data_IF_485314661117
#
_entry.id   IF_485314661117
#
_cell.length_a   1.000
_cell.length_b   1.000
_cell.length_c   1.000
_cell.angle_alpha   90.00
_cell.angle_beta   90.00
_cell.angle_gamma   90.00
#
_symmetry.space_group_name_H-M   'P 1'
#
loop_
_entity.id
_entity.type
_entity.pdbx_description
1 polymer ?
#
# COMPACT_ATOMS: atom_id res chain seq x y z
N UNK A 1 18.99 -57.17 37.57
CA UNK A 1 20.22 -56.43 38.06
C UNK A 1 20.79 -55.21 37.40
N UNK A 2 20.34 -54.54 38.70
CA UNK A 2 21.60 -52.88 38.73
C UNK A 2 21.84 -52.19 37.84
N UNK A 3 21.32 -50.79 38.03
CA UNK A 3 21.60 -49.68 39.03
C UNK A 3 22.15 -48.78 38.71
N UNK A 4 21.18 -47.66 38.61
CA UNK A 4 21.90 -46.55 39.47
C UNK A 4 22.89 -45.47 38.23
N UNK A 5 22.36 -43.95 38.41
CA UNK A 5 21.88 -43.04 39.25
C UNK A 5 22.45 -41.92 38.50
N UNK A 6 21.57 -40.80 38.72
CA UNK A 6 21.64 -39.54 39.88
C UNK A 6 22.64 -38.55 39.35
N UNK A 7 22.13 -37.15 38.74
CA UNK A 7 23.42 -36.00 39.24
C UNK A 7 22.56 -35.11 38.37
N UNK A 8 21.89 -34.15 38.41
CA UNK A 8 21.68 -32.99 38.98
C UNK A 8 22.68 -32.15 39.37
N UNK A 9 22.84 -31.06 39.55
CA UNK A 9 23.73 -29.80 39.79
C UNK A 9 23.74 -28.97 38.96
N UNK A 10 23.42 -27.48 38.58
CA UNK A 10 23.11 -26.46 39.75
C UNK A 10 23.06 -25.40 38.11
N UNK A 11 22.15 -24.79 38.45
CA UNK A 11 21.61 -23.34 38.94
C UNK A 11 23.06 -22.60 38.22
N UNK A 12 22.96 -21.43 37.61
CA UNK A 12 23.77 -20.02 37.89
C UNK A 12 22.49 -18.91 36.88
N UNK A 13 21.56 -18.29 37.76
CA UNK A 13 21.28 -17.29 37.27
C UNK A 13 22.05 -15.88 36.79
N UNK A 14 22.15 -15.60 35.79
CA UNK A 14 22.52 -14.33 35.21
C UNK A 14 21.80 -13.27 34.77
N UNK A 15 21.23 -12.61 35.53
CA UNK A 15 20.22 -11.65 35.69
C UNK A 15 21.68 -10.29 34.93
N UNK A 16 21.31 -10.48 33.72
CA UNK A 16 21.97 -8.78 32.93
C UNK A 16 20.53 -8.04 32.65
N UNK A 17 20.09 -7.14 33.34
CA UNK A 17 19.29 -6.16 33.22
C UNK A 17 20.25 -5.48 31.72
N UNK A 18 19.93 -5.30 30.40
CA UNK A 18 20.20 -4.41 29.45
C UNK A 18 18.52 -3.88 29.32
N UNK A 19 18.47 -2.56 29.57
CA UNK A 19 17.26 -1.74 29.13
C UNK A 19 18.11 -1.48 28.04
N UNK A 20 17.83 -2.18 27.17
CA UNK A 20 17.75 -1.84 25.47
C UNK A 20 16.42 -0.83 25.12
N UNK A 21 16.63 0.31 25.28
CA UNK A 21 15.14 1.22 23.96
C UNK A 21 15.58 0.62 22.61
N UNK A 22 14.67 -0.16 22.37
CA UNK A 22 13.97 -1.15 21.37
C UNK A 22 12.70 -0.02 20.66
N UNK A 23 13.57 0.57 20.07
CA UNK A 23 12.80 1.56 18.98
C UNK A 23 12.14 0.87 17.95
N UNK A 24 10.68 0.29 18.73
CA UNK A 24 9.83 -0.77 17.55
C UNK A 24 9.87 0.11 16.07
N UNK A 25 10.36 -0.34 14.86
CA UNK A 25 10.20 0.28 14.05
C UNK A 25 8.64 0.19 13.60
N UNK A 26 7.78 1.36 13.75
CA UNK A 26 6.54 0.94 13.83
C UNK A 26 6.17 0.52 12.00
N UNK A 27 5.41 -0.18 12.43
CA UNK A 27 5.40 -1.38 11.02
C UNK A 27 4.30 -0.50 10.22
N UNK A 28 4.67 0.44 9.24
CA UNK A 28 3.53 1.23 8.28
C UNK A 28 2.76 -0.20 7.43
N UNK A 29 1.74 -0.39 8.10
CA UNK A 29 0.96 -1.26 7.48
C UNK A 29 0.19 -0.50 6.35
N UNK A 30 0.67 -0.80 4.94
CA UNK A 30 -0.03 -0.75 4.12
C UNK A 30 -1.33 -1.06 3.46
N UNK A 31 -1.70 -1.90 4.52
CA UNK A 31 -3.45 -1.90 4.80
C UNK A 31 -4.09 -1.03 5.41
N UNK A 32 -3.26 0.05 5.78
CA UNK A 32 -4.02 1.50 6.62
C UNK A 32 -4.35 2.28 5.87
N UNK A 33 -3.93 2.64 4.18
CA UNK A 33 -3.90 2.93 3.21
C UNK A 33 -4.97 2.66 2.35
N UNK A 34 -5.89 1.75 2.95
CA UNK A 34 -6.60 1.32 1.60
C UNK A 34 -7.96 1.83 2.95
N UNK A 35 -8.92 2.86 2.40
CA UNK A 35 -9.60 3.75 3.56
C UNK A 35 -10.89 2.31 3.08
N UNK A 36 -11.24 2.00 4.31
CA UNK A 36 -12.13 0.72 4.78
C UNK A 36 -13.76 1.18 4.53
N UNK A 37 -13.72 1.11 3.12
CA UNK A 37 -15.36 1.11 2.63
C UNK A 37 -16.50 2.29 2.65
N UNK A 38 -17.09 2.96 1.47
CA UNK A 38 -17.97 3.43 1.35
C UNK A 38 -17.91 5.04 1.36
N UNK A 39 -17.38 5.77 -0.09
CA UNK A 39 -18.23 6.69 -0.86
C UNK A 39 -17.53 6.56 -2.26
N UNK A 40 -17.79 5.22 -2.64
CA UNK A 40 -17.78 5.26 -4.28
C UNK A 40 -19.07 5.66 -5.11
N UNK A 41 -19.10 7.15 -4.98
CA UNK A 41 -20.53 7.15 -5.68
C UNK A 41 -19.41 7.41 -6.66
N UNK A 42 -19.86 7.39 -8.20
CA UNK A 42 -19.56 7.10 -9.80
C UNK A 42 -19.25 8.92 -10.12
N UNK A 43 -18.27 9.76 -10.49
CA UNK A 43 -18.57 10.91 -11.21
C UNK A 43 -19.17 10.92 -11.55
N UNK A 44 -20.33 12.25 -12.17
CA UNK A 44 -21.01 12.44 -12.66
C UNK A 44 -20.43 12.54 -13.89
N UNK A 45 -21.52 12.16 -15.50
CA UNK A 45 -20.83 12.15 -16.48
C UNK A 45 -20.38 13.82 -16.74
N UNK A 46 -19.09 13.34 -17.40
CA UNK A 46 -18.55 14.67 -18.48
C UNK A 46 -19.81 15.28 -19.14
N UNK A 47 -19.78 17.00 -18.87
CA UNK A 47 -19.81 17.89 -19.46
C UNK A 47 -19.67 18.39 -20.88
N UNK A 48 -20.69 18.40 -22.30
CA UNK A 48 -19.85 19.04 -23.24
C UNK A 48 -19.26 19.97 -23.45
N UNK A 49 -18.30 19.74 -24.06
CA UNK A 49 -17.88 21.20 -24.27
C UNK A 49 -18.37 22.69 -25.25
N UNK A 50 -18.74 23.54 -24.87
CA UNK A 50 -19.36 24.69 -25.29
C UNK A 50 -19.14 25.82 -24.74
N UNK A 51 -18.45 26.80 -24.52
CA UNK A 51 -18.35 28.21 -24.79
C UNK A 51 -17.46 29.09 -24.08
N UNK A 52 -16.67 29.80 -25.34
CA UNK A 52 -15.75 30.28 -25.02
C UNK A 52 -15.90 31.56 -24.19
N UNK A 53 -15.41 32.06 -23.56
CA UNK A 53 -15.61 33.42 -22.58
C UNK A 53 -14.42 33.51 -22.48
N UNK A 54 -13.26 34.52 -23.46
CA UNK A 54 -12.23 35.70 -23.16
C UNK A 54 -12.57 36.47 -22.48
N UNK A 55 -11.81 36.27 -21.01
CA UNK A 55 -11.57 36.98 -19.68
C UNK A 55 -10.20 37.09 -19.07
N UNK A 56 -9.29 37.84 -19.63
CA UNK A 56 -8.18 37.64 -18.72
C UNK A 56 -8.05 38.41 -17.25
N UNK A 57 -8.20 37.37 -16.09
CA UNK A 57 -8.41 37.59 -15.06
C UNK A 57 -7.22 36.46 -14.81
N UNK A 58 -6.01 37.15 -13.81
CA UNK A 58 -5.25 36.47 -13.62
C UNK A 58 -5.39 35.31 -12.40
N UNK A 59 -5.09 34.23 -13.26
CA UNK A 59 -5.29 32.68 -11.93
C UNK A 59 -4.95 32.91 -10.86
N UNK A 60 -5.26 32.33 -9.43
CA UNK A 60 -4.83 31.91 -8.42
C UNK A 60 -3.51 30.92 -9.24
N UNK A 61 -2.49 31.63 -8.60
CA UNK A 61 -1.10 30.58 -8.54
C UNK A 61 -1.44 29.05 -8.12
N UNK A 62 -1.19 28.07 -9.05
CA UNK A 62 -1.68 26.88 -8.79
C UNK A 62 -0.46 26.37 -7.79
N UNK A 63 -1.12 26.26 -7.02
CA UNK A 63 0.23 25.58 -5.57
C UNK A 63 0.30 24.61 -5.65
N UNK A 64 -0.38 23.63 -6.50
CA UNK A 64 0.58 22.31 -6.58
C UNK A 64 1.78 22.67 -7.66
N UNK A 65 1.82 23.57 -8.30
CA UNK A 65 3.17 23.25 -9.32
C UNK A 65 4.56 24.23 -8.30
N UNK A 66 4.22 24.98 -7.35
CA UNK A 66 5.09 25.82 -6.44
C UNK A 66 5.85 24.40 -5.19
N UNK A 67 4.27 23.60 -4.97
CA UNK A 67 5.05 22.22 -4.30
C UNK A 67 5.96 21.87 -5.02
N UNK A 68 5.51 21.35 -6.11
CA UNK A 68 6.76 20.06 -6.69
C UNK A 68 8.51 20.21 -7.29
N UNK A 69 7.72 22.00 -7.33
CA UNK A 69 9.04 22.67 -7.41
C UNK A 69 10.08 22.96 -6.26
N UNK A 70 9.70 22.95 -5.30
CA UNK A 70 10.30 23.20 -3.71
C UNK A 70 10.91 21.69 -3.57
N UNK A 71 10.00 20.95 -4.04
CA UNK A 71 10.82 19.60 -3.47
C UNK A 71 11.98 19.22 -4.13
N UNK A 72 11.42 19.25 -6.11
CA UNK A 72 12.68 19.08 -6.84
C UNK A 72 14.40 20.11 -6.56
N UNK A 73 13.80 21.25 -6.19
CA UNK A 73 14.97 21.95 -6.14
C UNK A 73 15.70 21.91 -4.36
N UNK A 74 15.11 21.14 -3.49
CA UNK A 74 15.24 20.88 -1.74
C UNK A 74 16.17 19.22 -1.50
N UNK A 75 16.61 18.99 -3.05
CA UNK A 75 17.61 17.46 -2.95
C UNK A 75 17.18 16.88 -1.72
N UNK A 76 15.71 16.59 -1.45
CA UNK A 76 15.11 15.49 -0.59
C UNK A 76 15.42 14.53 -0.19
N UNK A 77 15.50 13.96 0.91
CA UNK A 77 16.15 12.78 1.22
C UNK A 77 14.89 11.77 1.00
N UNK A 78 15.66 10.71 0.87
CA UNK A 78 14.98 9.02 0.12
C UNK A 78 13.81 8.90 1.00
N UNK A 79 13.79 9.10 2.15
CA UNK A 79 13.06 9.17 3.71
C UNK A 79 12.09 9.98 3.56
N UNK A 80 11.99 11.00 2.89
CA UNK A 80 11.42 12.25 2.44
C UNK A 80 9.79 12.16 1.19
N UNK A 81 11.04 11.59 0.27
CA UNK A 81 9.98 10.77 -0.83
C UNK A 81 9.23 10.49 -0.09
N UNK A 82 9.31 9.05 0.24
CA UNK A 82 8.79 7.91 0.48
C UNK A 82 7.38 8.33 2.08
N UNK A 83 7.45 9.57 2.84
CA UNK A 83 6.61 9.61 3.55
C UNK A 83 6.15 11.03 2.73
N UNK A 84 5.93 11.77 1.93
CA UNK A 84 5.50 12.51 0.96
C UNK A 84 4.54 11.71 0.13
N UNK A 85 5.29 10.74 -0.38
CA UNK A 85 4.28 9.97 -1.36
C UNK A 85 2.86 9.32 -0.25
N UNK A 86 3.37 8.84 0.96
CA UNK A 86 2.08 8.03 1.64
C UNK A 86 1.21 9.18 2.29
N UNK A 87 1.79 10.53 2.23
CA UNK A 87 1.02 11.67 2.60
C UNK A 87 -0.26 11.91 1.65
N UNK A 88 0.41 12.06 0.16
CA UNK A 88 -0.13 12.42 -1.16
C UNK A 88 -1.54 11.23 -0.96
N UNK A 89 -0.59 9.89 -1.28
CA UNK A 89 -1.97 8.78 -1.13
C UNK A 89 -2.90 8.62 -0.47
N UNK A 90 -2.84 9.17 1.08
CA UNK A 90 -3.67 8.93 1.83
C UNK A 90 -4.84 10.28 1.58
N UNK A 91 -4.24 11.70 0.97
CA UNK A 91 -5.15 13.16 0.31
C UNK A 91 -5.92 12.40 -1.09
N UNK A 92 -5.38 11.20 -1.43
CA UNK A 92 -5.81 11.16 -2.97
C UNK A 92 -5.43 11.14 -4.31
N UNK A 93 -4.05 12.50 -3.54
CA UNK A 93 -3.25 12.74 -4.73
C UNK A 93 -2.41 11.84 -5.10
N UNK A 94 -3.04 10.90 -5.93
CA UNK A 94 -2.50 9.76 -7.22
C UNK A 94 -1.54 10.05 -7.72
N UNK A 95 -1.35 11.13 -8.60
CA UNK A 95 -0.35 11.43 -9.44
C UNK A 95 1.09 12.05 -8.78
N UNK A 96 0.75 13.12 -8.09
CA UNK A 96 1.88 13.20 -7.14
C UNK A 96 2.47 12.06 -5.85
N UNK A 97 1.68 11.11 -5.48
CA UNK A 97 1.91 10.06 -4.84
C UNK A 97 2.86 8.93 -5.69
N UNK A 98 2.31 8.59 -6.61
CA UNK A 98 3.51 8.43 -7.88
C UNK A 98 4.83 8.54 -7.80
N UNK A 99 4.86 10.10 -7.99
CA UNK A 99 6.15 11.02 -8.77
C UNK A 99 6.72 10.66 -7.43
N UNK A 100 6.79 10.96 -5.67
CA UNK A 100 7.43 10.98 -5.04
C UNK A 100 7.79 9.00 -4.97
N UNK A 101 7.05 8.67 -4.38
CA UNK A 101 7.09 6.82 -4.92
C UNK A 101 8.08 6.42 -5.87
N UNK A 102 8.14 7.15 -6.92
CA UNK A 102 8.99 6.60 -7.91
C UNK A 102 10.33 6.96 -7.58
N UNK A 103 10.73 9.04 -6.97
CA UNK A 103 11.69 9.00 -6.69
C UNK A 103 12.17 8.47 -5.37
N UNK A 104 11.59 7.74 -4.59
CA UNK A 104 12.00 6.83 -3.32
C UNK A 104 12.69 5.69 -3.89
N UNK A 105 11.92 4.79 -5.13
CA UNK A 105 12.41 3.76 -5.74
C UNK A 105 13.54 3.73 -6.09
N UNK A 106 13.92 5.54 -7.15
CA UNK A 106 15.01 5.19 -7.49
C UNK A 106 16.14 5.82 -6.96
N UNK A 107 15.79 6.28 -5.96
CA UNK A 107 17.41 6.55 -4.76
C UNK A 107 17.30 5.30 -3.75
N UNK A 108 16.37 4.59 -3.49
CA UNK A 108 16.45 3.26 -2.92
C UNK A 108 15.62 2.66 -3.06
N UNK A 109 16.70 1.63 -4.30
CA UNK A 109 15.65 0.19 -5.28
C UNK A 109 15.29 -0.62 -4.51
N UNK A 110 15.90 -1.24 -3.21
CA UNK A 110 15.61 -2.06 -2.46
C UNK A 110 14.56 -1.63 -1.41
N UNK A 111 13.55 -0.22 -1.17
CA UNK A 111 13.09 -0.48 -0.38
C UNK A 111 11.33 -0.88 -0.94
N UNK A 112 11.19 -1.67 -0.01
CA UNK A 112 10.13 -2.48 -0.29
C UNK A 112 8.84 -2.18 -0.63
N UNK A 113 8.81 -1.06 0.64
CA UNK A 113 7.32 -0.38 0.90
C UNK A 113 7.45 0.95 -0.07
N UNK A 114 8.33 1.91 -0.58
CA UNK A 114 8.21 2.40 -1.60
C UNK A 114 7.91 1.77 -3.16
N UNK A 115 8.07 0.75 -3.28
CA UNK A 115 7.88 -0.02 -4.14
C UNK A 115 5.89 -0.42 -4.67
N UNK A 116 5.77 -0.46 -2.86
CA UNK A 116 4.24 -1.38 -2.74
C UNK A 116 3.21 0.28 -2.91
N UNK A 117 3.68 1.18 -2.29
CA UNK A 117 3.54 2.62 -2.62
C UNK A 117 3.13 2.95 -3.73
N UNK A 118 4.31 2.73 -5.26
CA UNK A 118 4.19 3.78 -6.16
C UNK A 118 3.25 2.09 -6.67
N UNK A 119 3.06 0.96 -6.65
CA UNK A 119 1.93 -0.17 -7.29
C UNK A 119 0.54 0.27 -7.10
N UNK A 120 0.65 1.06 -5.50
CA UNK A 120 -0.82 1.17 -5.37
C UNK A 120 -1.49 2.45 -5.81
N UNK A 121 -0.24 3.42 -6.34
CA UNK A 121 -0.69 5.04 -6.86
C UNK A 121 -1.21 4.36 -8.42
N UNK A 122 -0.43 3.58 -9.12
CA UNK A 122 -0.54 3.25 -10.62
C UNK A 122 -2.01 2.19 -10.33
N UNK A 123 -2.31 1.53 -9.35
CA UNK A 123 -3.19 1.01 -9.47
C UNK A 123 -4.79 2.34 -9.55
N UNK A 124 -4.62 2.77 -8.68
CA UNK A 124 -5.44 4.05 -8.72
C UNK A 124 -5.56 4.81 -9.53
N UNK A 125 -4.41 5.04 -10.25
CA UNK A 125 -4.41 5.44 -11.88
C UNK A 125 -4.80 5.01 -13.09
N UNK A 126 -5.27 3.48 -12.62
CA UNK A 126 -5.56 2.73 -13.47
C UNK A 126 -4.15 2.01 -14.90
N UNK A 127 -3.19 2.15 -14.02
CA UNK A 127 -1.75 1.94 -15.11
C UNK A 127 -1.27 0.60 -14.58
N UNK A 128 -2.34 -0.50 -14.94
CA UNK A 128 -2.23 -1.62 -13.95
C UNK A 128 -1.11 -2.17 -14.67
N UNK A 129 -0.21 -2.05 -15.88
CA UNK A 129 0.86 -3.03 -16.42
C UNK A 129 2.24 -2.75 -15.18
N UNK A 130 1.69 -1.04 -15.17
CA UNK A 130 2.79 -0.78 -13.97
C UNK A 130 2.91 -0.74 -13.03
N UNK A 131 1.94 -1.09 -11.94
CA UNK A 131 1.45 -1.42 -10.91
C UNK A 131 1.94 -2.86 -10.77
N UNK A 132 1.79 -4.28 -11.65
CA UNK A 132 2.16 -5.07 -11.81
C UNK A 132 3.68 -5.31 -11.73
N UNK A 133 4.11 -4.54 -12.50
CA UNK A 133 5.99 -4.41 -12.80
C UNK A 133 6.08 -3.90 -10.80
N UNK A 134 5.53 -2.59 -10.37
CA UNK A 134 5.98 -2.79 -9.33
C UNK A 134 5.78 -3.43 -8.23
N UNK A 135 4.38 -4.38 -8.19
CA UNK A 135 4.11 -5.51 -7.14
C UNK A 135 5.05 -6.66 -7.15
N UNK A 136 6.03 -6.91 -8.82
CA UNK A 136 6.80 -7.91 -8.18
C UNK A 136 7.78 -7.34 -8.04
N UNK A 137 8.53 -6.12 -7.94
CA UNK A 137 9.77 -6.14 -6.89
C UNK A 137 9.48 -5.69 -5.94
N UNK A 138 8.13 -5.43 -4.95
CA UNK A 138 7.67 -6.06 -3.99
C UNK A 138 8.17 -7.05 -3.12
N UNK A 139 7.32 -8.05 -3.89
CA UNK A 139 7.33 -9.29 -3.50
C UNK A 139 8.66 -9.95 -3.87
N UNK A 140 9.92 -9.45 -4.59
CA UNK A 140 10.93 -9.63 -4.97
C UNK A 140 11.77 -9.25 -3.55
N UNK A 141 11.93 -8.10 -2.96
CA UNK A 141 12.52 -7.51 -1.79
C UNK A 141 11.53 -8.15 -0.19
N UNK A 142 10.30 -8.14 0.07
CA UNK A 142 10.01 -8.63 1.24
C UNK A 142 9.27 -10.01 1.00
N UNK A 143 9.15 -10.75 -0.28
CA UNK A 143 8.86 -11.99 -0.74
C UNK A 143 7.18 -11.72 -0.33
N UNK A 144 6.26 -13.38 -0.30
CA UNK A 144 4.70 -13.34 -0.49
C UNK A 144 3.97 -13.28 1.32
N UNK A 145 4.78 -11.66 1.65
CA UNK A 145 3.60 -11.82 2.83
C UNK A 145 2.28 -11.46 2.85
N UNK A 146 1.88 -11.33 4.04
CA UNK A 146 0.39 -11.15 3.44
C UNK A 146 -0.23 -9.77 2.88
N UNK A 147 0.50 -8.62 3.39
CA UNK A 147 -0.10 -7.27 2.88
C UNK A 147 0.24 -7.23 1.82
N UNK A 148 1.59 -8.12 0.77
CA UNK A 148 1.57 -7.94 -0.73
C UNK A 148 0.52 -8.39 -1.57
N UNK A 149 0.54 -9.92 -0.64
CA UNK A 149 -0.53 -10.84 -1.20
C UNK A 149 -1.97 -9.53 -1.50
N UNK A 150 -2.17 -9.43 -0.01
CA UNK A 150 -3.33 -8.53 -0.32
C UNK A 150 -3.33 -7.99 -1.13
N UNK A 151 -2.56 -6.53 -1.43
CA UNK A 151 -2.59 -5.54 -2.04
C UNK A 151 -2.47 -5.99 -3.85
N UNK A 152 -2.14 -6.96 -4.15
CA UNK A 152 -1.89 -7.29 -5.02
C UNK A 152 -3.18 -8.62 -5.74
N UNK A 153 -4.35 -8.73 -4.41
CA UNK A 153 -5.84 -8.85 -4.84
C UNK A 153 -6.37 -7.64 -4.75
N UNK A 154 -6.07 -6.80 -4.09
CA UNK A 154 -7.03 -5.48 -4.10
C UNK A 154 -6.61 -4.73 -5.82
N UNK A 155 -5.75 -4.84 -6.04
CA UNK A 155 -5.62 -4.66 -7.77
C UNK A 155 -6.06 -5.21 -8.91
N UNK A 156 -6.02 -6.61 -8.63
CA UNK A 156 -7.35 -7.01 -9.65
C UNK A 156 -8.71 -6.84 -9.75
N UNK A 157 -8.68 -6.45 -7.84
CA UNK A 157 -10.45 -6.15 -7.42
C UNK A 157 -10.79 -4.91 -8.45
N UNK A 158 -10.18 -3.85 -8.22
CA UNK A 158 -9.80 -2.70 -9.26
C UNK A 158 -9.90 -2.80 -10.40
N UNK A 159 -9.40 -3.57 -11.28
CA UNK A 159 -9.49 -4.27 -12.79
C UNK A 159 -10.80 -4.71 -12.76
N UNK A 160 -11.75 -5.47 -11.85
CA UNK A 160 -13.25 -6.12 -12.11
C UNK A 160 -12.55 -7.59 -12.19
N UNK A 161 -11.38 -7.83 -11.89
CA UNK A 161 -11.30 -9.43 -12.28
C UNK A 161 -11.54 -10.19 -10.45
N UNK A 162 -12.42 -9.76 -10.12
CA UNK A 162 -12.89 -10.75 -8.75
C UNK A 162 -12.82 -12.17 -8.53
N UNK A 163 -12.39 -12.72 -9.46
CA UNK A 163 -11.60 -14.09 -8.98
C UNK A 163 -10.73 -14.74 -8.91
N UNK A 164 -9.57 -13.60 -9.60
CA UNK A 164 -7.83 -13.93 -8.87
C UNK A 164 -8.24 -12.82 -8.08
N UNK A 165 -8.80 -11.61 -7.42
CA UNK A 165 -8.88 -10.75 -6.57
C UNK A 165 -9.29 -12.30 -5.07
N UNK A 166 -10.19 -12.75 -5.20
CA UNK A 166 -11.00 -13.49 -4.13
C UNK A 166 -9.67 -14.88 -4.03
N UNK A 167 -9.09 -15.18 -4.95
CA UNK A 167 -8.00 -16.06 -4.99
C UNK A 167 -6.49 -15.54 -3.71
N UNK A 168 -6.25 -14.07 -4.14
CA UNK A 168 -5.19 -13.35 -3.70
C UNK A 168 -5.78 -13.48 -2.35
N UNK A 169 -6.51 -12.64 -1.87
CA UNK A 169 -7.19 -12.15 -0.73
C UNK A 169 -7.24 -13.86 0.38
N UNK A 170 -7.50 -14.90 -0.21
CA UNK A 170 -7.83 -16.13 0.24
C UNK A 170 -6.19 -16.54 0.71
N UNK A 171 -5.38 -16.57 -0.43
CA UNK A 171 -3.82 -16.84 0.22
C UNK A 171 -3.56 -15.83 1.38
N UNK A 172 -3.84 -14.61 1.44
CA UNK A 172 -3.04 -13.78 2.17
C UNK A 172 -3.80 -14.04 3.69
N UNK A 173 -5.02 -14.55 3.67
CA UNK A 173 -5.34 -14.85 5.04
C UNK A 173 -5.20 -15.93 5.49
N UNK A 174 -4.95 -17.23 4.13
CA UNK A 174 -4.11 -18.30 5.02
C UNK A 174 -3.14 -18.07 5.60
N UNK A 175 -2.34 -17.03 5.14
CA UNK A 175 -1.07 -16.63 6.19
C UNK A 175 -1.51 -15.62 7.47
N UNK A 176 -2.32 -15.20 7.44
CA UNK A 176 -2.71 -14.01 8.55
C UNK A 176 -3.76 -14.16 8.58
N UNK A 177 -4.83 -15.26 9.49
CA UNK A 177 -6.10 -15.62 9.46
C UNK A 177 -6.99 -14.39 10.20
N UNK A 178 -6.54 -13.65 11.37
CA UNK A 178 -6.46 -12.66 12.10
C UNK A 178 -6.72 -11.58 12.02
N UNK A 179 -6.54 -11.02 10.29
CA UNK A 179 -6.62 -9.17 9.92
C UNK A 179 -7.53 -8.91 9.21
N UNK A 180 -8.20 -7.72 10.47
CA UNK A 180 -9.11 -7.44 9.60
C UNK A 180 -9.51 -6.50 8.42
N UNK A 181 -7.91 -6.58 7.72
CA UNK A 181 -8.28 -5.93 6.42
C UNK A 181 -8.50 -6.65 5.38
N UNK A 182 -7.84 -8.05 5.50
CA UNK A 182 -8.03 -9.05 4.50
C UNK A 182 -9.30 -9.48 4.54
N UNK A 183 -10.07 -9.91 5.86
CA UNK A 183 -11.55 -10.12 5.74
C UNK A 183 -12.45 -9.47 5.64
N UNK A 184 -12.47 -7.95 5.62
CA UNK A 184 -13.19 -7.06 4.88
C UNK A 184 -12.91 -6.96 2.99
N UNK A 185 -11.61 -7.04 2.85
CA UNK A 185 -11.59 -7.30 1.70
C UNK A 185 -12.32 -8.52 0.84
N UNK A 186 -12.11 -9.51 1.75
CA UNK A 186 -12.64 -10.78 1.36
C UNK A 186 -13.96 -10.76 1.02
N UNK A 187 -14.97 -10.21 2.04
CA UNK A 187 -16.17 -9.40 1.95
C UNK A 187 -16.82 -8.50 0.76
N UNK A 188 -15.73 -7.57 0.59
CA UNK A 188 -16.04 -7.06 -0.33
C UNK A 188 -16.09 -7.66 -1.98
N UNK A 189 -15.59 -8.03 -2.30
CA UNK A 189 -14.93 -9.27 -3.26
C UNK A 189 -16.33 -9.97 -3.50
N UNK A 190 -16.42 -10.84 -2.60
CA UNK A 190 -18.11 -11.56 -2.55
C UNK A 190 -19.17 -10.98 -2.75
N UNK A 191 -19.29 -10.00 -2.00
CA UNK A 191 -20.30 -8.80 -2.25
C UNK A 191 -20.55 -8.38 -3.83
N UNK A 192 -18.90 -7.98 -3.95
CA UNK A 192 -19.06 -7.61 -5.71
C UNK A 192 -19.74 -8.64 -6.58
N UNK A 193 -19.12 -9.79 -6.59
CA UNK A 193 -19.41 -10.74 -7.31
C UNK A 193 -20.85 -11.19 -7.24
N UNK A 194 -21.24 -11.23 -5.87
CA UNK A 194 -22.95 -11.62 -6.09
C UNK A 194 -23.97 -10.56 -6.81
N UNK A 195 -23.30 -9.14 -6.53
CA UNK A 195 -24.16 -8.66 -7.75
C UNK A 195 -24.04 -8.40 -8.90
N UNK A 196 -22.81 -8.73 -9.39
CA UNK A 196 -22.35 -9.47 -11.14
C UNK A 196 -23.65 -10.29 -11.08
N UNK A 197 -23.56 -11.38 -10.42
CA UNK A 197 -24.53 -12.29 -10.56
C UNK A 197 -25.87 -11.95 -10.78
N UNK A 198 -26.37 -11.02 -9.86
CA UNK A 198 -28.03 -10.66 -9.98
C UNK A 198 -28.03 -9.60 -11.30
N UNK A 199 -27.37 -9.28 -12.13
CA UNK A 199 -27.47 -8.72 -12.54
C UNK A 199 -27.56 -9.25 -14.18
N UNK A 200 -27.58 -10.34 -14.55
CA UNK A 200 -27.24 -11.11 -15.61
C UNK A 200 -28.52 -12.05 -15.26
#
# INVERSE_FOLDING_TARGET
MRIRAVRALCVAACLFALAGCSASPSSFKLGSLLPGGADDTPPPPAASPGSEVTGSIAAPANTEGDFAVKDALLGGDPGDDLTLGKRHYRERHYGLAEQHFRRAVEKLPRDGEAWLGLAASYDRLKRYDLADRAYREALSIFGPRPEVINNIGYSYMLRGDLKRARQKFAEAQAKDPENPTIANNIALVDEAARRKKGLN
#
